data_IF_641682273904
#
_entry.id   IF_641682273904
#
_cell.length_a   1.000
_cell.length_b   1.000
_cell.length_c   1.000
_cell.angle_alpha   90.00
_cell.angle_beta   90.00
_cell.angle_gamma   90.00
#
_symmetry.space_group_name_H-M   'P 1'
#
loop_
_entity.id
_entity.type
_entity.pdbx_description
1 polymer ?
#
# COMPACT_ATOMS: atom_id res chain seq x y z
N UNK A 1 13.86 -4.43 20.70
CA UNK A 1 12.99 -4.25 22.09
C UNK A 1 13.97 -3.81 23.00
N UNK A 2 13.63 -3.08 24.42
CA UNK A 2 14.27 -2.89 25.14
C UNK A 2 15.83 -4.30 25.51
N UNK A 3 15.49 -5.10 24.72
CA UNK A 3 16.47 -6.21 25.61
C UNK A 3 17.36 -6.37 24.03
N UNK A 4 17.60 -5.49 22.98
CA UNK A 4 18.58 -5.67 22.19
C UNK A 4 18.01 -7.21 20.61
N UNK A 5 16.79 -7.50 21.37
CA UNK A 5 16.33 -8.35 20.42
C UNK A 5 15.33 -8.41 19.63
N UNK A 6 15.17 -8.46 18.04
CA UNK A 6 14.55 -8.57 17.07
C UNK A 6 12.85 -8.06 17.69
N UNK A 7 12.78 -6.99 17.21
CA UNK A 7 11.75 -6.40 17.08
C UNK A 7 10.14 -7.60 15.98
N UNK A 8 9.37 -7.81 17.52
CA UNK A 8 8.10 -8.52 16.86
C UNK A 8 7.38 -8.00 16.15
N UNK A 9 6.36 -8.67 15.18
CA UNK A 9 5.41 -7.87 13.99
C UNK A 9 3.95 -6.97 14.83
N UNK A 10 3.94 -7.20 15.96
CA UNK A 10 3.14 -7.03 17.12
C UNK A 10 3.59 -5.56 18.18
N UNK A 11 5.42 -5.65 18.32
CA UNK A 11 5.52 -4.71 18.66
C UNK A 11 5.82 -3.52 17.30
N UNK A 12 6.35 -3.62 16.53
CA UNK A 12 6.24 -2.85 15.11
C UNK A 12 4.84 -2.09 15.44
N UNK A 13 3.92 -3.01 15.28
CA UNK A 13 2.29 -2.31 14.88
C UNK A 13 1.88 -1.55 16.11
N UNK A 14 2.51 -2.10 16.99
CA UNK A 14 2.05 -0.56 18.46
C UNK A 14 3.16 0.47 18.48
N UNK A 15 4.33 0.12 17.83
CA UNK A 15 5.05 1.84 17.56
C UNK A 15 4.53 2.42 16.85
N UNK A 16 3.83 2.21 15.77
CA UNK A 16 3.20 2.41 14.48
C UNK A 16 2.00 3.52 14.65
N UNK A 17 1.02 2.67 15.70
CA UNK A 17 -0.02 3.20 16.58
C UNK A 17 -0.08 4.48 17.16
N UNK A 18 1.48 4.06 17.87
CA UNK A 18 1.78 5.37 18.53
C UNK A 18 2.25 6.69 17.90
N UNK A 19 3.04 6.24 16.89
CA UNK A 19 3.43 7.23 16.04
C UNK A 19 1.95 8.13 15.25
N UNK A 20 1.35 7.03 14.94
CA UNK A 20 0.06 7.39 14.40
C UNK A 20 -0.79 8.37 15.54
N UNK A 21 -1.16 8.19 16.84
CA UNK A 21 -1.87 9.36 18.13
C UNK A 21 -1.00 10.09 17.94
N UNK A 22 0.26 10.36 18.05
CA UNK A 22 1.17 11.98 17.89
C UNK A 22 1.09 12.57 17.03
N UNK A 23 0.56 11.95 16.16
CA UNK A 23 0.40 13.11 14.50
C UNK A 23 -0.59 13.49 14.30
N UNK A 24 -1.60 13.06 15.33
CA UNK A 24 -2.99 12.90 14.75
C UNK A 24 -3.81 12.25 13.33
N UNK A 25 -3.02 11.32 13.37
CA UNK A 25 -3.50 10.39 11.87
C UNK A 25 -4.13 9.22 13.00
N UNK A 26 -5.26 8.52 12.40
CA UNK A 26 -6.24 8.10 12.37
C UNK A 26 -5.52 6.40 12.95
N UNK A 27 -5.37 5.49 13.68
CA UNK A 27 -4.12 4.55 13.75
C UNK A 27 -5.16 3.47 13.41
N UNK A 28 -6.06 2.87 13.50
CA UNK A 28 -6.76 1.91 12.32
C UNK A 28 -6.07 1.96 11.00
N UNK A 29 -5.85 3.08 10.51
CA UNK A 29 -5.40 3.28 9.21
C UNK A 29 -3.81 2.90 9.20
N UNK A 30 -3.15 2.78 9.99
CA UNK A 30 -1.90 2.91 10.16
C UNK A 30 -1.49 1.70 10.98
N UNK A 31 -0.83 0.64 9.96
CA UNK A 31 0.03 -0.66 10.21
C UNK A 31 0.78 -1.02 8.99
N UNK A 32 1.55 -2.05 9.65
CA UNK A 32 2.76 -2.53 8.40
C UNK A 32 2.07 -2.63 6.98
N UNK A 33 1.23 -3.47 7.27
CA UNK A 33 0.61 -3.84 5.79
C UNK A 33 0.12 -2.28 4.29
N UNK A 34 -0.70 -1.71 5.11
CA UNK A 34 -1.14 -0.14 4.99
C UNK A 34 0.27 0.45 4.01
N UNK A 35 1.51 0.25 4.54
CA UNK A 35 2.59 0.84 4.26
C UNK A 35 3.03 0.94 2.99
N UNK A 36 2.42 -0.88 2.88
CA UNK A 36 3.07 -1.61 1.79
C UNK A 36 2.38 -1.22 0.28
N UNK A 37 0.75 -1.27 0.75
CA UNK A 37 -0.46 -0.68 -0.04
C UNK A 37 0.00 0.70 -0.70
N UNK A 38 0.25 1.75 0.03
CA UNK A 38 0.75 3.27 0.15
C UNK A 38 1.84 3.28 -0.91
N UNK A 39 3.04 2.45 -0.67
CA UNK A 39 3.76 1.88 -1.98
C UNK A 39 3.50 1.86 -3.16
N UNK A 40 2.89 0.47 -3.04
CA UNK A 40 2.35 0.09 -4.53
C UNK A 40 1.96 1.01 -4.92
N UNK A 41 0.82 1.78 -4.35
CA UNK A 41 -0.35 2.57 -5.12
C UNK A 41 0.83 3.78 -5.61
N UNK A 42 1.68 4.27 -4.90
CA UNK A 42 2.47 5.91 -5.62
C UNK A 42 3.61 4.79 -6.59
N UNK A 43 3.87 3.83 -6.49
CA UNK A 43 4.71 3.43 -7.32
C UNK A 43 4.16 2.93 -8.84
N UNK A 44 2.92 2.42 -8.55
CA UNK A 44 2.13 2.51 -10.16
C UNK A 44 1.72 3.72 -10.89
N UNK A 45 1.38 4.55 -9.95
CA UNK A 45 1.14 6.39 -10.01
C UNK A 45 1.69 6.70 -10.74
N UNK A 46 3.01 6.47 -10.44
CA UNK A 46 4.52 7.23 -11.03
C UNK A 46 4.93 6.76 -12.21
N UNK A 47 5.22 5.51 -12.34
CA UNK A 47 6.30 3.96 -13.07
C UNK A 47 4.99 3.52 -14.09
N UNK A 48 3.89 3.36 -13.91
CA UNK A 48 3.06 2.25 -14.11
C UNK A 48 3.86 0.45 -14.67
N UNK A 49 4.43 0.31 -13.91
CA UNK A 49 5.12 -0.69 -14.12
C UNK A 49 4.85 -2.14 -13.32
N UNK A 50 3.86 -3.34 -13.54
CA UNK A 50 3.48 -3.48 -12.73
C UNK A 50 4.22 -5.03 -12.14
N UNK A 51 5.01 -5.40 -13.09
CA UNK A 51 5.95 -6.57 -13.43
C UNK A 51 6.98 -5.87 -12.42
N UNK A 52 8.02 -4.93 -12.38
CA UNK A 52 8.61 -4.37 -11.56
C UNK A 52 8.51 -3.78 -10.42
N UNK A 53 7.24 -3.71 -10.19
CA UNK A 53 6.87 -3.50 -8.51
C UNK A 53 6.46 -5.11 -8.27
N UNK A 54 6.33 -6.11 -8.78
CA UNK A 54 6.14 -7.37 -8.43
C UNK A 54 7.80 -8.12 -7.50
N UNK A 55 8.42 -7.58 -8.74
CA UNK A 55 9.88 -7.69 -8.10
C UNK A 55 10.62 -7.21 -7.42
N UNK A 56 10.09 -5.96 -7.12
CA UNK A 56 10.75 -5.23 -5.82
C UNK A 56 9.70 -5.47 -4.01
N UNK A 57 8.42 -6.13 -4.48
CA UNK A 57 7.86 -6.62 -3.66
C UNK A 57 7.86 -7.94 -3.30
N UNK A 58 8.90 -8.38 -3.91
CA UNK A 58 9.16 -9.88 -3.80
C UNK A 58 7.91 -10.88 -3.82
N UNK A 59 6.80 -10.35 -4.78
CA UNK A 59 6.03 -11.40 -5.34
C UNK A 59 6.41 -12.61 -6.70
N UNK A 60 5.80 -13.66 -6.29
CA UNK A 60 5.94 -14.73 -7.11
C UNK A 60 5.24 -15.34 -8.00
N UNK A 61 3.98 -14.23 -7.97
CA UNK A 61 2.88 -13.98 -8.92
C UNK A 61 2.37 -12.27 -9.21
N UNK A 62 2.62 -12.02 -10.80
CA UNK A 62 1.85 -10.87 -10.92
C UNK A 62 0.05 -10.89 -10.18
N UNK A 63 -0.62 -11.95 -10.29
CA UNK A 63 -1.86 -12.03 -9.43
C UNK A 63 -1.90 -11.42 -8.42
N UNK A 64 -0.47 -11.43 -7.37
CA UNK A 64 -0.33 -11.10 -6.08
C UNK A 64 -0.47 -9.37 -6.26
N UNK A 65 0.13 -9.18 -7.14
CA UNK A 65 0.48 -7.54 -7.26
C UNK A 65 -1.06 -7.18 -7.82
N UNK A 66 -1.38 -7.37 -8.56
CA UNK A 66 -3.12 -6.88 -9.35
C UNK A 66 -4.04 -6.26 -8.52
N UNK A 67 -3.52 -6.43 -7.15
CA UNK A 67 -4.66 -6.32 -5.98
C UNK A 67 -4.54 -4.85 -5.68
N UNK A 68 -3.15 -4.32 -6.43
CA UNK A 68 -2.53 -2.77 -6.11
C UNK A 68 -3.00 -1.97 -7.30
N UNK A 69 -3.77 -2.51 -8.19
CA UNK A 69 -4.32 -2.17 -9.78
C UNK A 69 -6.02 -1.54 -9.42
N UNK A 70 -6.48 -2.30 -8.34
CA UNK A 70 -8.12 -2.14 -8.07
C UNK A 70 -8.62 -0.89 -7.61
N UNK A 71 -8.61 0.41 -8.97
CA UNK A 71 -9.49 1.42 -8.92
C UNK A 71 -10.74 1.01 -8.34
N UNK A 72 -11.16 1.92 -7.32
CA UNK A 72 -12.63 2.24 -7.09
C UNK A 72 -13.38 2.10 -8.04
N UNK A 73 -14.40 1.28 -8.27
CA UNK A 73 -15.48 1.35 -9.50
C UNK A 73 -15.77 2.82 -10.17
N UNK A 74 -15.30 4.08 -9.28
CA UNK A 74 -16.16 5.42 -9.50
C UNK A 74 -14.80 5.93 -10.52
N UNK A 75 -13.44 5.35 -10.10
CA UNK A 75 -12.20 5.68 -10.48
C UNK A 75 -12.06 5.29 -11.99
N UNK A 76 -12.43 3.75 -12.36
CA UNK A 76 -12.43 3.30 -13.37
C UNK A 76 -13.88 3.40 -13.90
N UNK A 77 -14.83 4.26 -13.83
CA UNK A 77 -15.66 4.78 -14.66
C UNK A 77 -15.30 6.20 -15.38
N UNK A 78 -14.91 6.57 -14.51
CA UNK A 78 -14.53 8.46 -14.64
C UNK A 78 -13.19 8.29 -15.40
N UNK A 79 -12.18 7.36 -16.10
CA UNK A 79 -11.04 7.46 -16.89
C UNK A 79 -12.24 6.31 -18.10
N UNK A 80 -13.11 5.71 -17.97
CA UNK A 80 -13.70 5.19 -19.30
C UNK A 80 -14.05 6.22 -19.86
N UNK A 81 -15.63 7.40 -18.87
CA UNK A 81 -15.97 8.58 -19.52
C UNK A 81 -14.58 9.32 -20.06
N UNK A 82 -13.69 9.43 -20.06
CA UNK A 82 -12.45 10.55 -20.58
C UNK A 82 -12.01 9.75 -21.47
N UNK A 83 -12.18 8.37 -21.76
CA UNK A 83 -11.14 7.77 -22.66
C UNK A 83 -12.30 7.63 -23.91
N UNK A 84 -13.55 7.04 -24.03
CA UNK A 84 -14.55 7.21 -24.62
C UNK A 84 -15.09 8.31 -24.47
N UNK A 85 -14.83 9.35 -25.88
CA UNK A 85 -15.22 10.52 -26.18
C UNK A 85 -16.97 10.15 -27.17
N UNK A 86 -18.23 10.06 -26.81
CA UNK A 86 -19.25 9.86 -27.28
C UNK A 86 -19.50 11.15 -28.45
#
# INVERSE_FOLDING_TARGET
NQQGKQITPRGINSQLKRLARRYHIDPDTVYPHSFRHLYAKNFLAKFNDITLLADLLGHESIETTKIYLTQTSREQKELLDRLVTW
#
